data_IF_515927655476
#
_entry.id   IF_515927655476
#
_cell.length_a   1.000
_cell.length_b   1.000
_cell.length_c   1.000
_cell.angle_alpha   90.00
_cell.angle_beta   90.00
_cell.angle_gamma   90.00
#
_symmetry.space_group_name_H-M   'P 1'
#
loop_
_entity.id
_entity.type
_entity.pdbx_description
1 polymer ?
#
# COMPACT_ATOMS: atom_id res chain seq x y z
N UNK A 1 4.18 -13.63 11.42
CA UNK A 1 5.45 -13.55 10.33
C UNK A 1 5.36 -12.21 10.42
N UNK A 2 6.13 -11.57 9.74
CA UNK A 2 7.01 -10.12 9.74
C UNK A 2 6.59 -10.03 8.18
N UNK A 3 5.92 -8.73 8.08
CA UNK A 3 5.77 -8.23 6.14
C UNK A 3 6.96 -7.74 5.89
N UNK A 4 7.50 -8.49 4.80
CA UNK A 4 8.44 -7.80 4.13
C UNK A 4 8.58 -7.57 2.68
N UNK A 5 9.23 -6.61 2.30
CA UNK A 5 9.11 -6.25 0.76
C UNK A 5 10.26 -7.44 -0.14
N UNK A 6 9.17 -7.76 -1.44
CA UNK A 6 10.44 -9.38 -2.38
C UNK A 6 11.23 -8.72 -2.68
N UNK A 7 12.17 -9.43 -2.76
CA UNK A 7 13.86 -8.96 -3.28
C UNK A 7 14.11 -8.74 -5.16
N UNK A 8 12.45 -9.46 -5.27
CA UNK A 8 12.73 -8.52 -6.88
C UNK A 8 11.76 -7.24 -6.90
N UNK A 9 12.56 -6.16 -7.30
CA UNK A 9 12.20 -4.88 -7.30
C UNK A 9 13.01 -3.99 -8.21
N UNK A 10 12.94 -2.87 -8.34
CA UNK A 10 13.46 -2.09 -9.84
C UNK A 10 14.80 -1.75 -9.36
N UNK A 11 15.18 -0.94 -10.89
CA UNK A 11 16.96 -1.30 -10.16
C UNK A 11 17.55 -0.32 -9.38
N UNK A 12 16.41 0.75 -9.33
CA UNK A 12 16.91 2.08 -8.17
C UNK A 12 16.50 1.79 -6.61
N UNK A 13 16.07 0.51 -6.24
CA UNK A 13 15.51 0.28 -4.97
C UNK A 13 16.70 -0.67 -4.18
N UNK A 14 17.19 -0.18 -3.16
CA UNK A 14 18.06 -0.75 -2.39
C UNK A 14 17.26 -0.96 -0.99
N UNK A 15 16.99 -2.30 -0.81
CA UNK A 15 16.19 -3.12 0.31
C UNK A 15 16.71 -2.94 1.77
N UNK A 16 16.53 -2.83 2.74
CA UNK A 16 17.07 -2.19 4.06
C UNK A 16 16.69 -2.97 4.98
N UNK A 17 17.13 -3.34 6.58
CA UNK A 17 16.66 -3.90 7.70
C UNK A 17 15.74 -5.23 7.27
N UNK A 18 16.53 -6.22 6.90
CA UNK A 18 15.57 -7.25 6.42
C UNK A 18 15.02 -6.72 5.73
N UNK A 19 14.88 -6.22 4.71
CA UNK A 19 13.91 -6.44 3.72
C UNK A 19 12.38 -5.29 4.00
N UNK A 20 12.78 -4.27 5.26
CA UNK A 20 11.69 -3.55 5.41
C UNK A 20 11.87 -2.58 5.63
N UNK A 21 12.67 -1.88 4.44
CA UNK A 21 12.94 -0.62 4.15
C UNK A 21 13.23 -0.92 2.72
N UNK A 22 12.38 0.24 1.88
CA UNK A 22 13.09 0.60 0.49
C UNK A 22 12.91 1.84 0.35
N UNK A 23 14.56 2.44 -0.34
CA UNK A 23 15.24 3.27 -0.46
C UNK A 23 15.61 3.12 -2.27
N UNK A 24 15.21 4.17 -2.75
CA UNK A 24 15.39 4.59 -3.91
C UNK A 24 16.76 5.44 -3.80
N UNK A 25 17.84 4.88 -4.69
CA UNK A 25 18.74 5.03 -4.34
C UNK A 25 19.23 6.61 -5.51
N UNK A 26 18.57 6.60 -6.66
CA UNK A 26 18.79 7.71 -7.65
C UNK A 26 17.76 7.82 -8.74
N UNK A 27 18.12 8.87 -9.04
CA UNK A 27 16.86 9.02 -9.71
C UNK A 27 15.51 9.46 -9.80
N UNK A 28 14.03 9.42 -10.46
CA UNK A 28 13.00 9.44 -9.43
C UNK A 28 12.27 7.98 -10.05
N UNK A 29 12.53 7.70 -10.89
CA UNK A 29 12.12 6.39 -11.64
C UNK A 29 12.58 4.67 -11.25
N UNK A 30 12.29 3.69 -11.54
CA UNK A 30 12.60 2.41 -11.69
C UNK A 30 12.83 1.70 -10.74
N UNK A 31 11.57 2.60 -9.56
CA UNK A 31 11.46 2.47 -8.19
C UNK A 31 10.82 1.63 -7.46
N UNK A 32 9.83 0.32 -8.36
CA UNK A 32 9.03 -0.78 -8.26
C UNK A 32 9.27 -1.75 -7.05
N UNK A 33 8.62 -2.18 -5.69
CA UNK A 33 8.52 -2.80 -5.33
C UNK A 33 7.44 -4.09 -5.02
N UNK A 34 7.24 -4.76 -4.56
CA UNK A 34 6.07 -5.60 -4.36
C UNK A 34 6.54 -5.88 -2.47
N UNK A 35 5.10 -6.52 -1.91
CA UNK A 35 5.09 -7.38 -0.95
C UNK A 35 5.91 -8.68 -0.66
N UNK A 36 6.66 -9.51 -0.10
CA UNK A 36 7.04 -10.78 -0.44
C UNK A 36 6.01 -11.43 -0.97
N UNK A 37 5.11 -11.45 -0.23
CA UNK A 37 4.13 -12.60 -0.31
C UNK A 37 2.46 -12.19 -0.64
N UNK A 38 1.79 -12.64 -0.92
CA UNK A 38 0.54 -12.23 -1.29
C UNK A 38 -0.32 -11.99 -0.29
N UNK A 39 -1.36 -11.10 -0.33
CA UNK A 39 -2.25 -10.28 0.63
C UNK A 39 -2.90 -10.86 1.23
N UNK A 40 -3.70 -11.90 2.24
CA UNK A 40 -5.06 -11.89 2.36
C UNK A 40 -6.42 -10.98 2.31
N UNK A 41 -7.58 -11.93 2.81
CA UNK A 41 -8.50 -10.86 2.31
C UNK A 41 -8.50 -9.87 3.72
N UNK A 42 -8.38 -8.22 3.94
CA UNK A 42 -8.56 -7.79 5.33
C UNK A 42 -7.35 -7.71 6.06
N UNK A 43 -6.03 -7.84 5.07
CA UNK A 43 -4.77 -7.87 5.55
C UNK A 43 -4.63 -6.61 4.96
N UNK A 44 -3.98 -5.73 5.83
CA UNK A 44 -3.40 -4.47 5.60
C UNK A 44 -1.93 -4.44 5.48
N UNK A 45 -1.56 -3.89 4.45
CA UNK A 45 -0.06 -3.84 4.25
C UNK A 45 0.06 -2.13 4.09
N UNK A 46 0.86 -1.74 5.21
CA UNK A 46 1.33 -0.42 5.99
C UNK A 46 2.41 0.11 5.58
N UNK A 47 2.86 1.07 5.40
CA UNK A 47 3.64 2.05 4.98
C UNK A 47 3.94 3.19 5.87
N UNK A 48 5.20 3.32 6.15
CA UNK A 48 5.52 4.52 6.58
C UNK A 48 6.51 5.11 5.68
N UNK A 49 6.43 6.73 5.68
CA UNK A 49 7.14 7.55 4.58
C UNK A 49 8.58 8.05 5.21
N UNK A 50 9.87 7.42 5.90
CA UNK A 50 10.92 7.73 6.36
C UNK A 50 11.79 9.22 5.84
N UNK A 51 11.63 9.07 4.07
CA UNK A 51 12.16 10.10 3.45
C UNK A 51 11.50 10.53 2.60
N UNK A 52 12.04 11.89 2.09
CA UNK A 52 11.60 12.88 0.99
C UNK A 52 12.52 13.53 0.42
N UNK A 53 12.76 13.82 -0.93
CA UNK A 53 13.93 14.22 -1.82
C UNK A 53 13.50 15.43 -2.81
N UNK A 54 14.00 16.99 -1.87
CA UNK A 54 13.43 17.76 -2.85
C UNK A 54 13.93 17.63 -4.12
N UNK A 55 13.75 18.66 -5.04
CA UNK A 55 13.95 18.56 -6.48
C UNK A 55 13.02 17.52 -7.69
N UNK A 56 12.33 17.12 -6.62
CA UNK A 56 11.47 15.85 -7.80
C UNK A 56 10.08 16.41 -7.38
N UNK A 57 9.01 16.45 -8.80
CA UNK A 57 7.44 16.31 -8.54
C UNK A 57 6.71 14.97 -8.37
N UNK A 58 5.38 14.75 -8.29
CA UNK A 58 4.85 13.19 -8.32
C UNK A 58 5.19 12.86 -6.73
N UNK A 59 4.09 11.68 -7.25
CA UNK A 59 3.62 11.01 -5.22
C UNK A 59 4.04 9.74 -5.53
N UNK A 60 3.90 9.10 -4.62
CA UNK A 60 3.98 7.90 -4.24
C UNK A 60 2.76 6.82 -4.69
N UNK A 61 3.04 5.85 -5.62
CA UNK A 61 2.32 4.86 -6.25
C UNK A 61 1.90 3.68 -4.91
N UNK A 62 0.65 3.30 -5.04
CA UNK A 62 0.34 1.90 -4.27
C UNK A 62 -0.87 1.58 -4.59
N UNK A 63 -0.92 0.06 -4.98
CA UNK A 63 -2.09 -0.69 -5.18
C UNK A 63 -1.78 -1.96 -4.94
N UNK A 64 -2.71 -2.74 -5.69
CA UNK A 64 -2.48 -4.29 -5.64
C UNK A 64 -2.25 -5.43 -7.03
N UNK A 65 -1.68 -5.76 -7.44
CA UNK A 65 -1.29 -6.71 -8.82
C UNK A 65 -1.25 -8.70 -8.41
N UNK A 66 -1.75 -9.23 -9.67
CA UNK A 66 -1.73 -10.58 -9.66
C UNK A 66 -0.42 -10.68 -10.13
N UNK A 67 0.17 -9.65 -10.79
CA UNK A 67 2.02 -10.16 -10.77
C UNK A 67 2.39 -10.73 -10.40
N UNK A 68 2.88 -12.44 -9.85
CA UNK A 68 3.61 -12.75 -9.32
C UNK A 68 5.18 -12.24 -9.05
N UNK A 69 5.52 -11.61 -7.85
CA UNK A 69 7.58 -11.53 -8.23
C UNK A 69 8.03 -12.44 -8.14
N UNK A 70 7.82 -14.03 -7.70
CA UNK A 70 8.56 -14.84 -7.29
C UNK A 70 8.81 -15.45 -9.05
N UNK A 71 7.44 -15.39 -9.91
CA UNK A 71 7.25 -16.17 -11.13
C UNK A 71 8.30 -15.07 -12.09
N UNK A 72 7.90 -13.78 -11.84
CA UNK A 72 8.52 -12.60 -12.61
C UNK A 72 9.86 -12.34 -12.85
N UNK A 73 10.16 -12.90 -11.43
CA UNK A 73 11.82 -13.09 -11.44
C UNK A 73 12.94 -14.40 -11.68
N UNK A 74 11.88 -15.30 -11.64
CA UNK A 74 12.34 -16.62 -11.98
C UNK A 74 12.12 -16.69 -14.03
N UNK A 75 10.93 -15.96 -14.32
CA UNK A 75 10.99 -15.61 -15.69
C UNK A 75 11.88 -14.88 -16.63
N UNK A 76 12.64 -13.99 -15.56
CA UNK A 76 13.36 -12.63 -16.08
C UNK A 76 13.15 -11.54 -16.19
N UNK A 77 11.99 -11.82 -16.41
CA UNK A 77 11.11 -10.31 -16.65
C UNK A 77 11.63 -9.42 -15.99
N UNK A 78 11.69 -7.95 -17.17
CA UNK A 78 12.26 -6.93 -16.76
C UNK A 78 11.07 -5.77 -16.44
N UNK A 79 11.10 -5.03 -15.25
CA UNK A 79 10.37 -4.43 -14.21
C UNK A 79 10.09 -3.32 -15.44
N UNK A 80 9.22 -2.37 -15.69
CA UNK A 80 8.77 -1.35 -16.33
C UNK A 80 10.16 0.37 -15.17
N UNK A 81 9.84 1.20 -15.79
CA UNK A 81 10.73 2.55 -15.36
C UNK A 81 9.40 2.86 -14.29
N UNK A 82 7.87 2.65 -14.18
CA UNK A 82 6.81 2.87 -13.91
C UNK A 82 6.28 1.92 -13.38
N UNK A 83 5.00 2.42 -12.16
CA UNK A 83 3.96 1.70 -11.93
C UNK A 83 2.93 2.27 -13.38
N UNK A 84 2.78 3.03 -13.25
CA UNK A 84 1.44 3.96 -14.03
C UNK A 84 2.24 4.59 -15.26
N UNK A 85 1.53 4.51 -16.55
CA UNK A 85 0.42 3.78 -17.11
C UNK A 85 1.00 2.03 -16.99
N UNK A 86 2.68 1.40 -17.25
CA UNK A 86 2.79 0.45 -17.56
C UNK A 86 2.18 -0.82 -16.81
N UNK A 87 2.13 -0.87 -15.54
CA UNK A 87 1.91 -2.22 -15.11
C UNK A 87 -0.03 -2.05 -15.15
N UNK A 88 -0.37 -1.20 -14.98
CA UNK A 88 -2.11 -1.10 -15.45
C UNK A 88 -2.29 -1.73 -16.99
N UNK A 89 -1.40 -1.42 -17.58
CA UNK A 89 -1.92 -1.49 -19.04
C UNK A 89 -1.81 -3.21 -19.28
N UNK A 90 -0.86 -4.04 -18.21
CA UNK A 90 -1.10 -5.39 -17.85
C UNK A 90 -2.32 -6.05 -17.66
N UNK A 91 -3.55 -5.35 -17.37
CA UNK A 91 -4.86 -5.39 -16.83
C UNK A 91 -4.80 -6.28 -15.41
N UNK A 92 -3.98 -6.33 -14.95
CA UNK A 92 -3.87 -7.05 -14.12
C UNK A 92 -3.34 -6.73 -12.49
N UNK A 93 -3.58 -4.70 -12.26
CA UNK A 93 -3.33 -4.18 -11.86
C UNK A 93 -4.17 -3.01 -11.37
N UNK A 94 -3.89 -2.74 -10.26
CA UNK A 94 -4.62 -1.53 -9.82
C UNK A 94 -4.18 -0.66 -8.31
N UNK A 95 -3.34 0.19 -9.24
CA UNK A 95 -2.71 1.09 -8.26
C UNK A 95 -2.68 2.76 -8.94
N UNK A 96 -2.49 3.40 -7.68
CA UNK A 96 -3.36 5.05 -7.63
C UNK A 96 -2.12 5.36 -6.58
N UNK A 97 -1.91 6.86 -7.61
CA UNK A 97 -1.20 8.15 -7.03
C UNK A 97 -1.86 8.36 -5.27
N UNK A 98 -0.80 8.49 -4.77
CA UNK A 98 -1.14 9.12 -3.29
C UNK A 98 -1.02 10.59 -3.20
N UNK A 99 -1.61 11.66 -3.03
CA UNK A 99 -1.49 12.94 -3.58
C UNK A 99 -1.47 13.57 -2.12
N UNK A 100 -0.58 15.09 -1.72
CA UNK A 100 -0.95 15.59 -0.47
C UNK A 100 -2.68 16.53 -0.15
N UNK A 101 -3.50 15.92 -1.31
CA UNK A 101 -4.83 16.25 -1.99
C UNK A 101 -5.69 15.23 -1.65
N UNK A 102 -5.10 13.78 -1.13
CA UNK A 102 -6.04 13.16 -0.56
C UNK A 102 -6.65 13.08 0.08
N UNK A 103 -7.92 13.74 0.10
CA UNK A 103 -9.09 14.01 0.49
C UNK A 103 -10.15 13.22 0.55
N UNK A 104 -10.29 11.56 -0.04
CA UNK A 104 -11.25 11.77 -0.66
C UNK A 104 -12.59 11.46 0.12
N UNK A 105 -13.88 12.43 -0.80
CA UNK A 105 -14.61 12.71 -0.30
C UNK A 105 -15.94 11.00 -0.31
N UNK A 106 -16.01 11.02 0.18
CA UNK A 106 -16.98 10.03 0.23
C UNK A 106 -17.26 9.54 2.14
N UNK A 107 -17.85 10.42 3.39
CA UNK A 107 -18.58 9.88 4.01
C UNK A 107 -20.16 9.12 3.58
N UNK A 108 -19.45 7.60 3.75
CA UNK A 108 -20.71 7.16 4.75
C UNK A 108 -20.69 7.42 6.07
N UNK A 109 -21.67 7.95 6.21
CA UNK A 109 -22.04 8.65 7.76
C UNK A 109 -21.97 7.63 8.40
N UNK A 110 -20.82 6.85 9.34
CA UNK A 110 -20.55 6.06 9.97
C UNK A 110 -19.32 5.82 10.93
N UNK A 111 -18.40 6.62 11.09
CA UNK A 111 -17.32 6.56 11.77
C UNK A 111 -17.69 6.81 13.36
N UNK A 112 -18.40 6.09 13.81
CA UNK A 112 -18.11 6.90 15.15
C UNK A 112 -16.98 7.21 15.85
N UNK A 113 -16.69 8.49 16.24
CA UNK A 113 -15.78 9.28 16.56
C UNK A 113 -15.18 8.34 18.09
N UNK A 114 -15.12 7.60 18.13
CA UNK A 114 -14.66 6.34 19.52
C UNK A 114 -14.13 4.92 19.53
N UNK A 115 -13.93 4.86 18.09
CA UNK A 115 -13.52 3.28 17.89
C UNK A 115 -12.09 3.42 17.76
N UNK A 116 -11.59 3.01 18.61
CA UNK A 116 -10.51 2.82 19.01
C UNK A 116 -9.04 1.56 18.49
N UNK A 117 -10.39 0.63 17.09
CA UNK A 117 -9.85 0.05 16.87
C UNK A 117 -10.35 -0.18 15.20
N UNK A 118 -9.85 -0.48 14.13
CA UNK A 118 -10.51 -1.12 12.42
C UNK A 118 -10.61 -2.71 12.61
N UNK A 119 -11.79 -2.53 12.45
CA UNK A 119 -12.08 -4.24 12.09
C UNK A 119 -11.77 -4.33 10.70
N UNK A 120 -11.23 -5.85 10.67
CA UNK A 120 -11.27 -6.18 8.90
C UNK A 120 -11.56 -7.95 9.32
N UNK A 121 -11.86 -8.11 7.88
CA UNK A 121 -11.95 -10.08 7.76
C UNK A 121 -10.62 -10.76 8.56
N UNK A 122 -9.24 -10.05 8.44
CA UNK A 122 -8.29 -10.18 9.41
C UNK A 122 -8.14 -10.39 10.89
N UNK A 123 -8.89 -9.57 11.63
CA UNK A 123 -8.92 -9.31 12.87
C UNK A 123 -9.22 -7.63 13.35
N UNK A 124 -9.08 -7.40 14.32
CA UNK A 124 -8.88 -6.15 14.46
C UNK A 124 -7.47 -5.13 15.19
N UNK A 125 -7.32 -4.24 14.47
CA UNK A 125 -6.26 -3.34 14.60
C UNK A 125 -5.98 -2.45 15.35
N UNK A 126 -5.27 -2.08 16.20
CA UNK A 126 -5.57 -0.77 16.75
C UNK A 126 -5.27 0.53 15.60
N UNK A 127 -6.27 1.50 16.03
CA UNK A 127 -6.12 2.91 15.80
C UNK A 127 -4.56 3.60 15.60
N UNK A 128 -3.69 3.40 16.67
CA UNK A 128 -2.95 3.76 17.20
C UNK A 128 -1.30 3.13 16.58
N UNK A 129 -1.48 2.04 15.55
CA UNK A 129 -0.78 1.78 14.39
C UNK A 129 -1.08 1.73 13.62
N UNK A 130 -2.11 2.33 12.75
CA UNK A 130 -2.16 3.00 11.86
C UNK A 130 -2.02 4.52 11.55
N UNK A 131 -1.75 5.43 12.54
CA UNK A 131 -1.00 6.94 12.57
C UNK A 131 0.38 6.98 12.87
N UNK A 132 0.95 7.99 12.27
CA UNK A 132 2.02 8.56 12.77
C UNK A 132 2.53 8.50 14.31
N UNK A 133 3.39 8.12 14.44
CA UNK A 133 4.00 8.63 15.70
C UNK A 133 3.45 10.20 16.45
N UNK A 134 3.06 10.12 17.37
CA UNK A 134 2.45 11.84 17.27
C UNK A 134 3.83 12.62 18.10
N UNK A 135 4.22 14.21 17.28
CA UNK A 135 5.11 14.69 17.24
C UNK A 135 4.39 15.57 18.52
N UNK A 136 5.06 15.85 19.29
CA UNK A 136 4.54 17.14 20.70
C UNK A 136 3.80 18.61 20.25
N UNK A 137 3.45 18.62 18.69
CA UNK A 137 3.26 19.78 17.77
C UNK A 137 1.36 19.32 17.23
N UNK A 138 0.51 20.44 17.34
CA UNK A 138 -0.80 20.24 16.93
C UNK A 138 -0.58 19.88 15.23
N UNK A 139 0.03 19.57 14.61
CA UNK A 139 0.58 19.57 13.31
C UNK A 139 -0.08 18.47 12.79
N UNK A 140 -1.56 18.92 11.80
CA UNK A 140 -1.76 17.83 10.94
C UNK A 140 -0.69 17.52 9.71
N UNK A 141 -0.05 16.15 9.81
CA UNK A 141 0.87 15.25 9.18
C UNK A 141 -0.14 15.29 7.64
N UNK A 142 0.32 15.42 6.68
CA UNK A 142 -0.25 15.91 5.33
C UNK A 142 0.18 14.27 4.66
N UNK A 143 -0.41 13.39 3.58
CA UNK A 143 -0.65 12.16 3.52
C UNK A 143 1.00 11.69 3.00
N UNK A 144 1.37 12.39 2.14
CA UNK A 144 3.35 12.11 1.33
C UNK A 144 4.05 13.41 2.93
N UNK A 145 4.01 13.74 3.89
CA UNK A 145 5.01 13.88 4.81
C UNK A 145 5.71 12.66 5.31
N UNK A 146 7.00 12.73 5.48
CA UNK A 146 7.61 12.57 6.66
C UNK A 146 7.02 12.12 7.70
N UNK A 147 6.97 10.55 8.18
CA UNK A 147 5.93 10.27 9.28
C UNK A 147 5.00 9.64 8.73
N UNK A 148 4.27 10.12 7.65
CA UNK A 148 2.60 9.44 7.39
C UNK A 148 2.79 7.92 6.88
N UNK A 149 1.47 7.71 7.16
CA UNK A 149 1.50 6.26 6.92
C UNK A 149 0.65 6.28 5.92
N UNK A 150 0.65 5.52 5.22
CA UNK A 150 -0.45 4.67 4.18
C UNK A 150 -0.39 3.20 4.01
N UNK A 151 -1.53 2.89 3.87
CA UNK A 151 -1.76 1.24 3.91
C UNK A 151 -2.74 1.25 2.99
N UNK A 152 -2.93 -0.32 2.98
CA UNK A 152 -3.90 -0.82 1.44
C UNK A 152 -4.45 -2.17 2.29
N UNK A 153 -5.33 -2.12 1.95
CA UNK A 153 -6.45 -3.51 2.06
C UNK A 153 -7.11 -3.46 0.71
N UNK A 154 -7.66 -5.16 0.89
CA UNK A 154 -8.88 -5.47 -0.21
C UNK A 154 -9.56 -6.11 0.94
N UNK A 155 -11.20 -6.00 0.50
CA UNK A 155 -11.62 -6.47 1.11
C UNK A 155 -13.14 -7.25 -0.03
N UNK A 156 -13.30 -8.31 0.22
CA UNK A 156 -14.21 -9.07 -0.56
C UNK A 156 -15.67 -8.30 -1.06
N UNK A 157 -15.87 -7.98 -1.70
CA UNK A 157 -17.78 -7.98 -1.82
C UNK A 157 -18.52 -8.69 -1.79
N UNK A 158 -19.73 -8.72 -1.30
CA UNK A 158 -20.81 -9.61 -1.75
C UNK A 158 -20.76 -10.09 -3.01
N UNK A 159 -21.06 -11.29 -3.07
CA UNK A 159 -20.69 -12.13 -3.95
C UNK A 159 -22.47 -11.85 -5.29
N UNK A 160 -22.06 -11.30 -6.22
CA UNK A 160 -23.44 -10.73 -7.57
C UNK A 160 -22.81 -11.77 -8.18
N UNK A 161 -23.63 -12.78 -8.56
CA UNK A 161 -23.46 -13.69 -10.15
C UNK A 161 -22.30 -14.65 -9.47
N UNK A 162 -21.80 -15.56 -10.23
CA UNK A 162 -20.95 -15.68 -10.50
C UNK A 162 -19.28 -15.90 -9.79
N UNK A 163 -18.91 -14.36 -10.11
CA UNK A 163 -17.84 -13.99 -9.65
C UNK A 163 -17.51 -13.66 -8.43
N UNK A 164 -16.68 -13.87 -7.76
CA UNK A 164 -16.26 -13.23 -6.33
C UNK A 164 -15.24 -12.03 -6.21
N UNK A 165 -15.67 -11.00 -6.05
CA UNK A 165 -14.54 -9.82 -6.32
C UNK A 165 -14.43 -8.72 -5.25
N UNK A 166 -13.39 -8.18 -5.12
CA UNK A 166 -13.01 -7.37 -4.00
C UNK A 166 -13.23 -5.85 -4.14
N UNK A 167 -12.84 -4.83 -3.23
CA UNK A 167 -12.14 -3.56 -3.07
C UNK A 167 -11.44 -3.26 -2.74
N UNK A 168 -10.46 -2.32 -3.43
CA UNK A 168 -9.00 -1.42 -2.83
C UNK A 168 -9.65 -0.55 -1.90
N UNK A 169 -9.06 -0.65 -0.28
CA UNK A 169 -9.25 0.41 -0.12
C UNK A 169 -7.71 1.28 0.59
N UNK A 170 -7.72 2.32 1.08
CA UNK A 170 -6.58 3.08 1.11
C UNK A 170 -6.77 3.64 2.51
N UNK A 171 -5.78 3.44 3.32
CA UNK A 171 -5.79 3.70 4.98
C UNK A 171 -4.37 5.00 4.94
N UNK A 172 -4.97 5.60 5.34
CA UNK A 172 -3.63 7.24 5.57
C UNK A 172 -4.26 7.97 6.94
N UNK A 173 -2.72 7.47 7.81
CA UNK A 173 -2.82 8.32 8.88
C UNK A 173 -3.83 7.39 9.90
N UNK A 174 -4.28 6.32 9.82
CA UNK A 174 -5.34 6.08 10.48
C UNK A 174 -6.91 6.05 9.82
N UNK A 175 -6.83 6.82 8.87
CA UNK A 175 -8.14 6.99 8.40
C UNK A 175 -8.39 6.34 6.98
N UNK A 176 -9.61 5.34 6.84
CA UNK A 176 -10.44 4.72 5.75
C UNK A 176 -10.29 5.84 5.02
N UNK A 177 -9.78 5.49 3.59
CA UNK A 177 -10.41 6.66 2.44
C UNK A 177 -11.55 6.35 1.04
N UNK A 178 -12.15 5.16 1.59
CA UNK A 178 -12.82 3.94 1.17
C UNK A 178 -12.37 3.47 -0.27
N UNK A 179 -13.30 3.15 -0.67
CA UNK A 179 -12.89 2.49 -2.05
C UNK A 179 -12.48 3.06 -3.31
N UNK A 180 -11.58 2.70 -3.65
CA UNK A 180 -10.50 3.26 -4.94
C UNK A 180 -10.89 2.15 -6.02
N UNK A 181 -10.89 1.23 -6.33
CA UNK A 181 -11.36 0.32 -7.40
C UNK A 181 -12.09 -0.98 -6.46
N UNK A 182 -12.71 -1.16 -7.65
CA UNK A 182 -14.15 -2.45 -7.48
C UNK A 182 -13.76 -3.69 -8.58
N UNK A 183 -14.16 -4.23 -8.41
CA UNK A 183 -14.19 -5.56 -9.14
C UNK A 183 -13.32 -6.08 -9.43
N UNK A 184 -12.20 -6.35 -8.29
CA UNK A 184 -11.45 -6.97 -8.38
C UNK A 184 -10.92 -8.49 -8.30
N UNK A 185 -11.09 -8.87 -8.88
CA UNK A 185 -10.86 -10.98 -9.53
C UNK A 185 -10.01 -11.68 -8.71
N UNK A 186 -10.40 -11.37 -6.88
CA UNK A 186 -9.14 -11.70 -5.86
C UNK A 186 -9.15 -13.73 -5.85
N UNK A 187 -9.88 -13.96 -6.52
CA UNK A 187 -10.16 -15.46 -6.65
C UNK A 187 -9.19 -16.31 -7.35
N UNK A 188 -9.25 -15.30 -8.53
CA UNK A 188 -8.92 -15.32 -9.82
C UNK A 188 -7.38 -15.33 -9.85
N UNK A 189 -6.46 -15.10 -8.95
CA UNK A 189 -5.11 -14.83 -9.03
C UNK A 189 -5.01 -14.18 -7.70
N UNK A 190 -3.69 -14.58 -6.39
CA UNK A 190 -3.26 -14.03 -5.72
C UNK A 190 -2.69 -12.85 -5.79
N UNK A 191 -3.22 -11.59 -4.71
CA UNK A 191 -2.64 -10.27 -4.78
C UNK A 191 -1.38 -10.23 -3.98
N UNK A 192 -0.68 -9.49 -5.10
CA UNK A 192 0.20 -8.90 -3.82
C UNK A 192 0.17 -6.99 -4.00
N UNK A 193 0.75 -6.65 -2.87
CA UNK A 193 0.67 -5.18 -2.57
C UNK A 193 2.07 -4.56 -3.44
N UNK A 194 1.82 -3.67 -4.72
CA UNK A 194 2.89 -2.91 -5.57
C UNK A 194 2.84 -1.62 -5.09
N UNK A 195 4.11 -1.13 -4.89
CA UNK A 195 4.98 0.08 -4.70
C UNK A 195 5.66 0.79 -5.71
N UNK A 196 5.29 1.94 -5.46
CA UNK A 196 6.64 2.43 -7.03
C UNK A 196 6.91 4.00 -5.90
N UNK A 197 7.59 3.92 -5.11
CA UNK A 197 8.36 4.71 -4.57
C UNK A 197 8.88 5.70 -5.67
N UNK A 198 8.15 6.60 -6.10
CA UNK A 198 8.55 7.48 -7.01
C UNK A 198 7.98 8.59 -6.36
N UNK A 199 8.80 10.14 -7.47
CA UNK A 199 8.47 11.23 -6.96
C UNK A 199 9.24 11.89 -6.04
N UNK A 200 8.56 12.75 -4.59
CA UNK A 200 9.21 13.18 -3.69
C UNK A 200 9.37 12.38 -2.89
N UNK A 201 8.98 10.63 -3.09
CA UNK A 201 9.04 10.03 -1.95
C UNK A 201 10.72 9.33 -2.05
N UNK A 202 11.79 8.85 -1.22
CA UNK A 202 12.85 8.57 -1.19
C UNK A 202 12.94 7.54 -0.97
N UNK A 203 12.15 6.95 0.33
CA UNK A 203 12.62 5.90 1.50
C UNK A 203 10.84 5.42 2.12
N UNK A 204 10.38 4.29 1.94
CA UNK A 204 9.61 3.85 3.10
C UNK A 204 9.21 2.60 3.73
N UNK A 205 9.13 2.42 4.99
CA UNK A 205 9.49 1.43 5.79
C UNK A 205 8.06 0.77 5.83
N UNK A 206 7.97 -0.61 5.80
CA UNK A 206 6.48 -1.45 6.43
C UNK A 206 6.76 -1.34 7.73
N UNK A 207 5.61 -1.03 8.08
CA UNK A 207 4.97 -0.88 9.59
C UNK A 207 3.91 -2.24 9.45
N UNK A 208 4.52 -3.02 10.67
CA UNK A 208 4.13 -4.49 10.75
C UNK A 208 2.84 -4.00 11.80
N UNK A 209 1.37 -5.12 11.30
CA UNK A 209 0.45 -4.69 11.44
C UNK A 209 0.19 -5.87 12.60
N UNK A 210 -0.20 -6.14 14.17
CA UNK A 210 -0.80 -6.73 14.45
C UNK A 210 -2.20 -6.86 14.60
N UNK A 211 -2.71 -7.97 14.88
CA UNK A 211 -4.42 -8.24 14.96
C UNK A 211 -4.07 -8.68 15.95
N UNK A 212 -5.31 -8.17 16.97
CA UNK A 212 -5.91 -9.27 17.72
C UNK A 212 -7.34 -9.58 17.78
N UNK A 213 -7.46 -11.06 18.14
CA UNK A 213 -8.76 -11.56 17.89
C UNK A 213 -8.67 -12.70 17.10
N UNK A 214 -7.74 -13.61 16.87
CA UNK A 214 -7.95 -14.61 16.11
C UNK A 214 -7.47 -15.42 16.97
N UNK A 215 -8.28 -16.41 17.45
CA UNK A 215 -7.24 -17.70 18.12
C UNK A 215 -7.63 -18.35 17.04
#
# INVERSE_FOLDING_TARGET
MNTKFHKYHGSNIILYDNNTVAHRKTSYANALTFSERPLKPGEIFLLEIERTERGWTGDIRLGLTQLNPYEAQSAGLRLPQYALPDLITMKSSWIYAISKSCQIINKCNGSSRGSRTMQTSHGSVSFSSLQPCKSDLNVKILPTDVGSRIGIVYIPMPKVGLRETAELHFIVNGEDQGAFAKDIPFTEGPLYAVIDVYGCTKQVRIVQVEYQGKK
#
